data_IF_224169589381
#
_entry.id   IF_224169589381
#
_cell.length_a   1.000
_cell.length_b   1.000
_cell.length_c   1.000
_cell.angle_alpha   90.00
_cell.angle_beta   90.00
_cell.angle_gamma   90.00
#
_symmetry.space_group_name_H-M   'P 1'
#
loop_
_entity.id
_entity.type
_entity.pdbx_description
1 polymer ?
#
# COMPACT_ATOMS: atom_id res chain seq x y z
N UNK A 1 -7.70 -2.38 57.51
CA UNK A 1 -7.14 -2.83 55.87
C UNK A 1 -8.23 -2.19 54.46
N UNK A 2 -8.26 -1.01 54.71
CA UNK A 2 -9.19 -0.41 54.07
C UNK A 2 -8.78 0.94 53.30
N UNK A 3 -7.56 1.39 53.71
CA UNK A 3 -7.00 2.89 53.27
C UNK A 3 -5.89 2.53 52.44
N UNK A 4 -5.51 1.37 51.73
CA UNK A 4 -4.58 0.48 51.57
C UNK A 4 -4.80 0.69 50.01
N UNK A 5 -5.83 -0.33 49.88
CA UNK A 5 -6.64 -0.65 48.84
C UNK A 5 -6.94 0.88 47.76
N UNK A 6 -7.39 2.13 48.09
CA UNK A 6 -8.28 3.14 47.57
C UNK A 6 -6.79 3.76 46.64
N UNK A 7 -5.30 3.58 47.59
CA UNK A 7 -4.24 3.91 46.98
C UNK A 7 -3.88 3.43 45.84
N UNK A 8 -4.16 2.11 45.92
CA UNK A 8 -3.93 1.17 44.53
C UNK A 8 -4.96 1.27 43.54
N UNK A 9 -5.90 1.65 43.26
CA UNK A 9 -6.79 2.24 42.41
C UNK A 9 -6.37 3.38 41.96
N UNK A 10 -5.91 4.00 42.01
CA UNK A 10 -5.81 5.41 41.52
C UNK A 10 -4.48 5.60 40.75
N UNK A 11 -3.48 4.39 40.85
CA UNK A 11 -1.90 4.38 40.25
C UNK A 11 -2.54 3.45 38.91
N UNK A 12 -3.81 2.75 38.67
CA UNK A 12 -3.65 1.77 37.72
C UNK A 12 -4.47 2.52 36.42
N UNK A 13 -5.06 3.32 37.33
CA UNK A 13 -5.80 4.17 36.25
C UNK A 13 -5.16 5.92 35.35
N UNK A 14 -4.51 5.47 35.55
CA UNK A 14 -2.35 6.38 35.06
C UNK A 14 -1.86 5.93 33.93
N UNK A 15 -2.25 4.60 33.72
CA UNK A 15 -1.18 3.90 32.41
C UNK A 15 -1.97 4.06 30.98
N UNK A 16 -3.17 4.38 31.03
CA UNK A 16 -3.72 4.45 29.79
C UNK A 16 -3.62 6.07 29.16
N UNK A 17 -3.16 6.64 29.09
CA UNK A 17 -2.75 8.02 28.54
C UNK A 17 -1.76 7.93 27.56
N UNK A 18 -1.28 6.67 27.20
CA UNK A 18 -0.65 7.10 25.62
C UNK A 18 -1.67 6.93 24.52
N UNK A 19 -2.63 8.23 24.83
CA UNK A 19 -3.44 7.77 24.15
C UNK A 19 -2.40 9.06 22.95
N UNK A 20 -2.14 8.18 21.43
CA UNK A 20 -0.89 8.38 20.61
C UNK A 20 -2.43 9.71 20.11
N UNK A 21 -2.74 10.60 20.30
CA UNK A 21 -3.27 12.14 19.95
C UNK A 21 -2.70 11.75 18.15
N UNK A 22 -3.27 11.55 17.55
CA UNK A 22 -2.46 11.20 16.24
C UNK A 22 -3.36 12.37 15.16
N UNK A 23 -2.11 13.27 15.41
CA UNK A 23 -2.72 14.96 14.31
C UNK A 23 -2.87 14.41 13.49
N UNK A 24 -3.66 14.88 12.75
CA UNK A 24 -3.36 15.24 11.17
C UNK A 24 -2.49 14.89 10.65
N UNK A 25 -1.16 15.38 10.98
CA UNK A 25 0.38 15.25 10.40
C UNK A 25 0.69 14.17 10.14
N UNK A 26 0.74 13.55 11.70
CA UNK A 26 1.04 11.94 11.67
C UNK A 26 0.49 11.14 11.05
N UNK A 27 -1.12 11.19 10.21
CA UNK A 27 -1.78 10.37 9.50
C UNK A 27 -1.71 9.98 8.07
N UNK A 28 -1.42 12.04 7.64
CA UNK A 28 -0.49 12.10 6.47
C UNK A 28 0.82 11.13 6.10
N UNK A 29 1.83 11.73 7.20
CA UNK A 29 3.07 10.87 6.78
C UNK A 29 3.30 9.63 6.57
N UNK A 30 1.75 8.54 7.42
CA UNK A 30 1.47 7.56 7.61
C UNK A 30 1.21 7.35 5.93
N UNK A 31 0.61 7.92 5.48
CA UNK A 31 -0.37 7.68 4.33
C UNK A 31 0.95 7.67 3.10
N UNK A 32 1.50 8.87 3.45
CA UNK A 32 2.88 9.27 1.91
C UNK A 32 3.83 8.23 2.42
N UNK A 33 3.67 7.80 3.47
CA UNK A 33 5.38 6.65 3.69
C UNK A 33 4.98 4.94 3.16
N UNK A 34 3.12 4.98 3.53
CA UNK A 34 2.86 3.87 2.43
C UNK A 34 2.73 3.62 1.21
N UNK A 35 2.67 5.11 0.59
CA UNK A 35 2.39 5.69 -1.15
C UNK A 35 3.99 5.51 -1.56
N UNK A 36 4.78 5.47 -1.05
CA UNK A 36 6.00 5.80 -1.51
C UNK A 36 6.97 4.03 -1.37
N UNK A 37 6.36 3.27 -0.12
CA UNK A 37 6.65 1.68 -0.04
C UNK A 37 5.81 1.06 -1.43
N UNK A 38 4.90 1.57 -2.05
CA UNK A 38 3.76 0.61 -2.82
C UNK A 38 4.54 1.01 -4.08
N UNK A 39 5.01 2.04 -4.51
CA UNK A 39 5.30 2.88 -5.67
C UNK A 39 6.98 2.30 -5.25
N UNK A 40 7.68 2.02 -4.74
CA UNK A 40 9.18 1.63 -4.58
C UNK A 40 8.82 -0.17 -4.92
N UNK A 41 8.06 -0.93 -4.32
CA UNK A 41 7.85 -2.53 -4.28
C UNK A 41 7.76 -2.64 -6.20
N UNK A 42 6.46 -1.71 -6.78
CA UNK A 42 6.04 -1.78 -7.83
C UNK A 42 7.52 -1.51 -8.88
N UNK A 43 7.86 -0.46 -8.63
CA UNK A 43 9.29 -0.10 -9.37
C UNK A 43 10.16 -1.28 -9.48
N UNK A 44 10.56 -1.83 -7.96
CA UNK A 44 11.38 -2.66 -7.97
C UNK A 44 11.16 -4.12 -8.62
N UNK A 45 9.93 -4.50 -8.76
CA UNK A 45 9.45 -5.67 -9.75
C UNK A 45 9.17 -5.32 -11.23
N UNK A 46 8.78 -4.21 -11.05
CA UNK A 46 9.29 -3.80 -13.12
C UNK A 46 10.25 -3.78 -13.63
N UNK A 47 11.75 -3.21 -12.62
CA UNK A 47 12.94 -3.61 -13.51
C UNK A 47 13.37 -5.08 -13.16
N UNK A 48 12.83 -5.53 -12.12
CA UNK A 48 13.69 -6.83 -12.10
C UNK A 48 13.03 -7.97 -13.18
N UNK A 49 11.69 -8.23 -13.26
CA UNK A 49 10.99 -8.83 -14.36
C UNK A 49 11.32 -8.39 -15.83
N UNK A 50 11.82 -7.33 -16.20
CA UNK A 50 12.35 -7.14 -17.72
C UNK A 50 12.83 -8.11 -18.68
N UNK A 51 14.08 -8.60 -17.64
CA UNK A 51 15.39 -9.66 -17.77
C UNK A 51 14.75 -10.93 -17.77
N UNK A 52 13.57 -11.00 -17.24
CA UNK A 52 13.05 -12.43 -17.12
C UNK A 52 11.89 -13.00 -18.20
N UNK A 53 11.16 -12.25 -18.47
CA UNK A 53 9.77 -12.29 -19.54
C UNK A 53 10.40 -12.87 -21.02
N UNK A 54 9.72 -13.70 -21.95
CA UNK A 54 10.22 -14.46 -22.69
C UNK A 54 11.16 -15.75 -22.65
N UNK A 55 11.10 -15.52 -21.21
CA UNK A 55 12.28 -17.17 -20.67
C UNK A 55 11.36 -18.02 -19.69
N UNK A 56 12.15 -19.16 -20.70
CA UNK A 56 10.99 -20.31 -19.93
C UNK A 56 11.88 -20.94 -19.03
N UNK A 57 13.36 -20.45 -18.84
CA UNK A 57 13.95 -20.92 -17.41
C UNK A 57 14.31 -20.01 -16.65
N UNK A 58 13.00 -18.81 -16.74
CA UNK A 58 13.39 -17.64 -15.43
C UNK A 58 12.19 -17.96 -14.65
N UNK A 59 11.35 -18.74 -15.09
CA UNK A 59 9.93 -18.78 -14.10
C UNK A 59 10.10 -19.16 -12.66
N UNK A 60 11.54 -19.54 -11.96
CA UNK A 60 11.34 -19.83 -10.93
C UNK A 60 11.73 -18.32 -10.30
N UNK A 61 12.47 -18.00 -11.00
CA UNK A 61 12.86 -16.52 -9.82
C UNK A 61 11.74 -15.12 -10.27
N UNK A 62 11.51 -15.80 -11.94
CA UNK A 62 10.14 -14.24 -11.32
C UNK A 62 8.64 -14.64 -11.05
N UNK A 63 8.27 -15.99 -10.27
CA UNK A 63 7.64 -16.51 -9.28
C UNK A 63 8.29 -15.72 -7.92
N UNK A 64 9.24 -16.09 -7.73
CA UNK A 64 10.36 -15.35 -6.31
C UNK A 64 10.42 -13.96 -5.86
N UNK A 65 10.26 -12.93 -7.40
CA UNK A 65 10.18 -11.82 -7.65
C UNK A 65 8.95 -11.64 -7.55
N UNK A 66 7.90 -12.04 -7.56
CA UNK A 66 6.08 -11.66 -7.43
C UNK A 66 6.32 -12.08 -6.10
N UNK A 67 6.17 -13.19 -5.57
CA UNK A 67 6.20 -13.23 -4.16
C UNK A 67 6.42 -12.32 -3.32
N UNK A 68 7.93 -12.22 -3.49
CA UNK A 68 8.55 -10.98 -2.83
C UNK A 68 7.88 -9.78 -2.66
N UNK A 69 7.61 -8.99 -3.85
CA UNK A 69 6.75 -8.23 -4.00
C UNK A 69 5.50 -8.02 -3.04
N UNK A 70 4.83 -9.03 -3.63
CA UNK A 70 3.32 -9.38 -2.83
C UNK A 70 3.56 -9.23 -1.36
N UNK A 71 4.37 -9.50 -1.07
CA UNK A 71 5.02 -9.82 0.76
C UNK A 71 5.31 -8.39 1.36
N UNK A 72 5.80 -7.40 0.35
CA UNK A 72 6.17 -5.98 0.46
C UNK A 72 4.87 -5.28 0.33
N UNK A 73 4.09 -5.27 -0.53
CA UNK A 73 2.65 -4.47 -0.79
C UNK A 73 1.64 -5.03 0.67
N UNK A 74 2.12 -6.52 0.97
CA UNK A 74 1.26 -6.98 2.20
C UNK A 74 1.88 -5.59 3.79
N UNK A 75 2.90 -6.00 4.12
CA UNK A 75 3.45 -5.29 4.62
C UNK A 75 3.15 -4.00 4.42
N UNK A 76 3.39 -3.12 3.64
CA UNK A 76 3.57 -2.01 3.88
C UNK A 76 2.00 -1.24 3.30
N UNK A 77 1.22 -2.46 3.17
CA UNK A 77 -0.46 -1.71 3.22
C UNK A 77 -1.06 -1.47 5.24
N UNK A 78 -0.55 -2.78 5.69
CA UNK A 78 -1.30 -2.75 7.28
C UNK A 78 -0.71 -1.58 7.92
N UNK A 79 -0.15 -0.65 7.85
CA UNK A 79 0.01 1.08 8.67
C UNK A 79 -1.31 1.62 8.14
N UNK A 80 -1.58 1.36 6.89
CA UNK A 80 -2.89 2.30 6.36
C UNK A 80 -4.20 1.45 6.18
N UNK A 81 -4.53 0.27 6.89
CA UNK A 81 -5.40 -0.90 7.24
C UNK A 81 -5.38 -0.68 9.19
N UNK A 82 -4.36 -0.25 9.80
CA UNK A 82 -4.27 0.06 11.26
C UNK A 82 -4.94 1.44 11.34
N UNK A 83 -4.82 2.42 10.23
CA UNK A 83 -5.18 4.11 10.06
C UNK A 83 -6.90 3.75 10.50
N UNK A 84 -7.56 4.68 11.77
CA UNK A 84 -8.37 5.29 12.09
C UNK A 84 -8.74 6.41 10.97
N UNK A 85 -10.38 6.05 10.03
CA UNK A 85 -10.59 7.34 9.18
C UNK A 85 -10.39 8.24 10.01
N UNK A 86 -10.14 9.47 9.59
CA UNK A 86 -10.23 10.91 9.52
C UNK A 86 -11.92 11.74 9.13
N UNK A 87 -12.30 12.06 9.77
CA UNK A 87 -13.50 12.74 9.23
C UNK A 87 -13.39 14.00 8.16
N UNK A 88 -12.29 14.32 8.20
CA UNK A 88 -11.77 14.86 6.90
C UNK A 88 -11.01 14.08 5.68
N UNK A 89 -10.62 13.21 6.12
CA UNK A 89 -10.25 12.52 4.94
C UNK A 89 -10.84 12.63 3.41
N UNK A 90 -11.30 12.74 3.10
CA UNK A 90 -11.76 12.70 1.84
C UNK A 90 -11.87 11.31 1.12
N UNK A 91 -11.89 10.28 1.77
CA UNK A 91 -11.70 8.98 1.04
C UNK A 91 -10.08 8.58 0.74
N UNK A 92 -9.19 9.40 1.05
CA UNK A 92 -8.01 9.02 1.11
C UNK A 92 -7.52 7.69 1.42
N UNK A 93 -7.49 7.47 2.70
CA UNK A 93 -7.16 5.98 3.00
C UNK A 93 -7.71 5.10 2.35
N UNK A 94 -9.26 4.85 1.98
CA UNK A 94 -9.96 4.54 1.21
C UNK A 94 -9.64 3.82 0.11
N UNK A 95 -9.19 4.99 -0.69
CA UNK A 95 -8.59 4.88 -2.57
C UNK A 95 -6.97 4.50 -1.98
N UNK A 96 -5.82 4.54 -1.07
CA UNK A 96 -4.64 4.14 -0.84
C UNK A 96 -5.24 2.54 -0.42
N UNK A 97 -6.06 2.24 -0.25
CA UNK A 97 -6.48 0.48 0.46
C UNK A 97 -6.76 0.15 -0.82
N UNK A 98 -7.40 1.04 -1.48
CA UNK A 98 -7.78 -0.06 -2.62
C UNK A 98 -6.57 0.06 -3.93
N UNK A 99 -5.72 0.89 -3.84
CA UNK A 99 -4.41 1.00 -4.76
C UNK A 99 -3.68 -0.16 -4.31
N UNK A 100 -3.50 -0.67 -3.06
CA UNK A 100 -2.58 -1.67 -2.56
C UNK A 100 -3.38 -2.99 -2.92
N UNK A 101 -4.58 -3.38 -2.93
CA UNK A 101 -5.48 -4.13 -2.87
C UNK A 101 -5.30 -4.96 -4.67
N UNK A 102 -5.36 -3.38 -5.56
CA UNK A 102 -4.85 -3.43 -7.19
C UNK A 102 -3.57 -4.49 -7.39
N UNK A 103 -2.73 -3.65 -6.78
CA UNK A 103 -1.24 -3.96 -6.74
C UNK A 103 -0.97 -5.28 -6.11
N UNK A 104 -1.95 -6.20 -5.40
CA UNK A 104 -1.62 -7.10 -4.48
C UNK A 104 -2.21 -8.50 -5.61
N UNK A 105 -3.86 -8.13 -5.98
CA UNK A 105 -4.51 -8.53 -7.49
C UNK A 105 -3.53 -9.04 -8.20
N UNK A 106 -2.65 -7.99 -9.06
CA UNK A 106 -2.04 -8.17 -9.89
C UNK A 106 -1.07 -8.82 -9.75
N UNK A 107 -0.05 -8.97 -8.75
CA UNK A 107 0.26 -9.75 -8.18
C UNK A 107 -0.13 -11.54 -8.33
N UNK A 108 -1.21 -11.71 -7.96
CA UNK A 108 -1.52 -12.94 -8.35
C UNK A 108 -2.53 -13.25 -9.45
N UNK A 109 -2.49 -12.07 -10.27
CA UNK A 109 -3.26 -12.60 -11.99
C UNK A 109 -1.28 -12.76 -12.53
N UNK A 110 -0.61 -12.01 -12.11
CA UNK A 110 0.99 -12.41 -13.00
C UNK A 110 1.52 -14.57 -12.52
N UNK A 111 0.92 -14.69 -11.56
CA UNK A 111 1.66 -15.19 -11.12
C UNK A 111 0.71 -16.34 -11.33
N UNK A 112 -0.61 -16.59 -11.31
CA UNK A 112 -1.59 -17.58 -12.44
C UNK A 112 -1.13 -17.57 -13.99
N UNK A 113 -1.35 -16.97 -14.35
CA UNK A 113 -0.22 -16.05 -15.71
C UNK A 113 1.18 -16.61 -16.35
N UNK A 114 2.19 -17.13 -14.86
CA UNK A 114 3.18 -17.21 -15.34
C UNK A 114 4.07 -17.85 -16.75
N UNK A 115 3.32 -19.08 -16.57
CA UNK A 115 3.58 -19.81 -18.26
C UNK A 115 3.83 -18.62 -19.81
N UNK A 116 2.71 -18.24 -19.30
CA UNK A 116 2.45 -16.75 -20.32
C UNK A 116 4.12 -15.95 -20.46
N UNK A 117 4.12 -15.26 -19.23
CA UNK A 117 4.96 -13.95 -18.95
C UNK A 117 6.40 -15.31 -19.66
N UNK A 118 6.37 -16.19 -19.42
CA UNK A 118 8.12 -16.79 -19.61
C UNK A 118 8.43 -17.76 -20.69
N UNK A 119 7.01 -17.73 -21.76
CA UNK A 119 7.04 -18.56 -22.96
C UNK A 119 7.42 -17.71 -23.64
N UNK A 120 8.39 -18.60 -24.90
CA UNK A 120 9.38 -17.81 -25.75
C UNK A 120 8.18 -17.52 -26.30
N UNK A 121 8.53 -16.31 -27.37
CA UNK A 121 7.74 -15.68 -28.11
C UNK A 121 6.24 -14.90 -27.76
N UNK A 122 5.86 -14.57 -26.89
CA UNK A 122 5.28 -14.43 -25.96
C UNK A 122 5.01 -13.09 -25.37
N UNK A 123 6.26 -12.08 -25.80
CA UNK A 123 7.08 -10.85 -25.23
C UNK A 123 5.68 -9.95 -25.75
N UNK A 124 5.39 -9.96 -26.44
CA UNK A 124 4.02 -9.02 -26.51
C UNK A 124 2.88 -9.13 -25.67
N UNK A 125 2.24 -10.50 -25.59
CA UNK A 125 1.00 -10.61 -24.38
C UNK A 125 1.64 -10.56 -23.30
N UNK A 126 2.64 -10.77 -23.04
CA UNK A 126 3.48 -10.39 -21.81
C UNK A 126 3.78 -9.19 -21.35
N UNK A 127 3.82 -7.93 -22.48
CA UNK A 127 3.87 -6.78 -22.04
C UNK A 127 2.16 -5.89 -21.65
N UNK A 128 1.79 -6.67 -22.28
CA UNK A 128 0.06 -6.11 -22.81
C UNK A 128 -0.47 -6.60 -20.97
N UNK A 129 0.15 -7.67 -19.98
CA UNK A 129 -0.41 -8.39 -18.94
C UNK A 129 0.44 -6.97 -17.98
N UNK A 130 1.56 -6.87 -17.89
CA UNK A 130 2.43 -6.08 -17.24
C UNK A 130 1.70 -4.96 -17.40
N UNK A 131 1.22 -4.24 -18.26
CA UNK A 131 0.88 -3.08 -18.61
C UNK A 131 -0.85 -3.03 -18.07
N UNK A 132 -1.46 -3.87 -18.28
CA UNK A 132 -2.59 -3.80 -17.36
C UNK A 132 -2.76 -3.95 -15.90
N UNK A 133 -1.75 -4.40 -15.66
CA UNK A 133 -1.18 -4.75 -13.91
C UNK A 133 -1.17 -3.60 -13.26
N UNK A 134 -0.37 -2.46 -13.96
CA UNK A 134 -0.20 -1.01 -13.48
C UNK A 134 -1.29 0.47 -13.78
N UNK A 135 -2.24 -0.24 -14.97
CA UNK A 135 -3.15 0.52 -14.92
C UNK A 135 -3.78 1.03 -13.79
N UNK A 136 -4.53 0.53 -13.47
CA UNK A 136 -6.07 0.59 -12.28
C UNK A 136 -4.66 1.63 -11.00
N UNK A 137 -3.57 1.11 -10.99
CA UNK A 137 -2.58 1.97 -9.94
C UNK A 137 -2.64 3.34 -9.93
N UNK A 138 -2.17 3.38 -11.74
CA UNK A 138 -2.00 5.20 -12.29
C UNK A 138 -3.72 5.65 -12.29
N UNK A 139 -4.53 5.13 -12.20
CA UNK A 139 -6.13 5.33 -12.24
C UNK A 139 -6.52 6.07 -10.73
N UNK A 140 -5.87 5.05 -9.92
CA UNK A 140 -5.95 5.54 -8.17
C UNK A 140 -4.62 6.47 -7.89
N UNK A 141 -3.69 6.61 -8.33
CA UNK A 141 -2.96 7.74 -8.08
C UNK A 141 -3.60 9.36 -7.89
N UNK A 142 -3.55 9.17 -9.55
CA UNK A 142 -4.59 10.38 -10.24
C UNK A 142 -6.14 10.79 -9.01
N UNK A 143 -6.93 9.82 -9.10
CA UNK A 143 -7.84 9.74 -7.94
C UNK A 143 -7.28 10.61 -6.36
N UNK A 144 -6.24 9.86 -5.88
CA UNK A 144 -5.17 10.73 -4.80
C UNK A 144 -4.70 11.74 -4.56
N UNK A 145 -4.49 12.38 -6.26
CA UNK A 145 -3.96 13.70 -6.35
C UNK A 145 -5.77 15.11 -6.73
N UNK A 146 -6.42 14.01 -6.78
CA UNK A 146 -7.45 14.86 -6.86
C UNK A 146 -8.31 15.19 -5.49
N UNK A 147 -8.16 14.04 -4.23
CA UNK A 147 -8.19 14.07 -3.26
C UNK A 147 -7.92 15.09 -2.67
N UNK A 148 -6.51 15.12 -2.96
CA UNK A 148 -5.22 16.13 -2.39
C UNK A 148 -6.26 17.80 -2.80
N UNK A 149 -6.32 17.65 -4.01
CA UNK A 149 -6.55 19.08 -4.06
C UNK A 149 -7.75 19.53 -3.67
N UNK A 150 -9.13 18.67 -3.44
CA UNK A 150 -10.43 19.11 -2.74
C UNK A 150 -9.89 18.72 -1.50
N UNK A 151 -8.65 18.51 -0.74
CA UNK A 151 -8.33 18.87 0.86
C UNK A 151 -8.05 20.11 1.14
N UNK A 152 -7.13 20.45 0.05
CA UNK A 152 -6.25 22.09 -0.20
C UNK A 152 -7.64 22.83 -0.02
N UNK A 153 -8.54 22.70 -1.02
CA UNK A 153 -9.71 23.70 -1.16
C UNK A 153 -10.67 24.29 0.09
N UNK A 154 -10.53 22.58 0.91
CA UNK A 154 -11.29 22.67 2.17
C UNK A 154 -10.61 22.91 3.18
N UNK A 155 -9.37 23.42 3.22
CA UNK A 155 -8.46 23.91 4.27
C UNK A 155 -7.56 24.78 3.97
N UNK A 156 -8.24 26.07 3.59
CA UNK A 156 -7.15 27.51 2.96
C UNK A 156 -5.72 26.77 1.50
N UNK A 157 -6.09 26.08 0.75
CA UNK A 157 -5.25 26.01 0.55
C UNK A 157 -3.59 24.91 0.88
N UNK A 158 -3.95 24.68 2.43
CA UNK A 158 -2.91 23.73 2.69
C UNK A 158 -3.15 22.59 2.03
N UNK A 159 -1.97 21.95 1.07
CA UNK A 159 -1.54 20.77 0.92
C UNK A 159 -1.49 19.40 2.07
N UNK A 160 -1.40 18.28 2.07
CA UNK A 160 -1.08 17.58 2.86
C UNK A 160 0.21 16.95 2.72
#
# INVERSE_FOLDING_TARGET
MKKITLLLLLVISSISISCNERTTESYNNQIVEAHTKLFQANEEFLKGSLSLIGKPESKKELLTLIASTRNKLIAAKKPVDLLLPLSSDQGLRKTMLDMFDSSITSMDGLEINIDILTAKDNEAKAATMLQGAFTEIIELDEKIKQIQVEYADSNNAQLR
#
